data_IF_794449643931
#
_entry.id   IF_794449643931
#
_cell.length_a   1.000
_cell.length_b   1.000
_cell.length_c   1.000
_cell.angle_alpha   90.00
_cell.angle_beta   90.00
_cell.angle_gamma   90.00
#
_symmetry.space_group_name_H-M   'P 1'
#
loop_
_entity.id
_entity.type
_entity.pdbx_description
1 polymer ?
#
# COMPACT_ATOMS: atom_id res chain seq x y z
N UNK A 1 1.92 2.51 17.38
CA UNK A 1 1.78 2.04 16.11
C UNK A 1 1.87 1.02 15.81
N UNK A 2 0.46 0.56 15.84
CA UNK A 2 -0.26 -1.09 16.12
C UNK A 2 0.29 -2.03 14.51
N UNK A 3 0.73 -1.03 13.17
CA UNK A 3 0.61 -1.74 11.71
C UNK A 3 2.17 -1.89 11.78
N UNK A 4 2.95 -1.08 12.02
CA UNK A 4 4.07 -1.30 11.66
C UNK A 4 5.19 -2.80 12.58
N UNK A 5 4.58 -2.76 13.70
CA UNK A 5 4.96 -4.41 14.55
C UNK A 5 4.29 -5.35 13.87
N UNK A 6 3.23 -5.16 13.27
CA UNK A 6 2.77 -6.83 12.62
C UNK A 6 3.52 -6.67 11.16
N UNK A 7 3.77 -6.03 10.67
CA UNK A 7 4.22 -5.65 9.36
C UNK A 7 5.40 -6.34 9.99
N UNK A 8 6.56 -6.11 10.71
CA UNK A 8 7.89 -5.96 11.36
C UNK A 8 7.80 -7.47 11.28
N UNK A 9 7.11 -8.17 12.32
CA UNK A 9 6.17 -9.24 12.35
C UNK A 9 6.57 -10.28 11.67
N UNK A 10 5.73 -10.00 10.42
CA UNK A 10 5.14 -10.79 9.45
C UNK A 10 6.68 -11.04 8.57
N UNK A 11 7.64 -10.17 8.12
CA UNK A 11 9.07 -10.34 7.84
C UNK A 11 9.58 -11.20 8.59
N UNK A 12 9.26 -10.56 10.06
CA UNK A 12 10.94 -11.73 10.59
C UNK A 12 10.22 -13.44 10.62
N UNK A 13 8.84 -13.95 10.11
CA UNK A 13 8.35 -14.82 10.18
C UNK A 13 8.26 -15.56 8.95
N UNK A 14 8.35 -14.78 7.63
CA UNK A 14 9.08 -15.41 6.19
C UNK A 14 10.21 -15.11 6.00
N UNK A 15 11.47 -14.18 6.79
CA UNK A 15 12.26 -14.07 6.31
C UNK A 15 13.16 -13.93 7.74
N UNK A 16 13.49 -15.46 8.67
CA UNK A 16 13.63 -15.22 9.71
C UNK A 16 15.27 -15.14 10.19
N UNK A 17 15.93 -15.54 8.91
CA UNK A 17 17.82 -15.38 8.86
C UNK A 17 17.96 -13.67 8.34
N UNK A 18 17.27 -13.49 7.84
CA UNK A 18 17.27 -12.09 7.57
C UNK A 18 17.42 -11.02 8.64
N UNK A 19 18.29 -9.45 8.14
CA UNK A 19 18.63 -8.58 9.56
C UNK A 19 16.93 -7.59 9.00
N UNK A 20 16.21 -7.80 9.41
CA UNK A 20 14.69 -6.72 9.62
C UNK A 20 14.62 -5.77 10.73
N UNK A 21 14.70 -4.19 10.37
CA UNK A 21 14.59 -3.38 11.41
C UNK A 21 13.96 -2.38 10.93
N UNK A 22 13.25 -1.87 11.74
CA UNK A 22 12.66 -0.35 11.81
C UNK A 22 13.44 1.08 11.56
N UNK A 23 13.83 1.12 10.84
CA UNK A 23 14.58 2.68 10.50
C UNK A 23 13.99 3.61 11.41
N UNK A 24 15.36 4.17 11.92
CA UNK A 24 14.71 5.44 12.51
C UNK A 24 15.63 6.44 11.96
N UNK A 25 16.68 5.87 11.03
CA UNK A 25 17.62 7.25 10.56
C UNK A 25 18.07 7.29 9.26
N UNK A 26 18.43 7.91 8.53
CA UNK A 26 18.14 7.72 6.60
C UNK A 26 19.57 6.62 6.80
N UNK A 27 20.36 6.60 7.62
CA UNK A 27 21.82 5.80 6.76
C UNK A 27 21.17 4.11 6.87
N UNK A 28 20.17 3.77 7.63
CA UNK A 28 19.54 2.51 8.05
C UNK A 28 18.57 2.11 6.73
N UNK A 29 17.81 3.26 6.14
CA UNK A 29 17.34 2.68 4.80
C UNK A 29 18.28 2.80 3.71
N UNK A 30 19.50 3.67 3.65
CA UNK A 30 20.63 3.48 2.91
C UNK A 30 21.24 2.68 2.66
N UNK A 31 21.46 1.69 3.75
CA UNK A 31 22.37 0.34 3.61
C UNK A 31 21.02 -0.49 3.57
N UNK A 32 20.52 -0.69 3.50
CA UNK A 32 19.12 -1.86 3.27
C UNK A 32 18.81 -2.08 2.51
N UNK A 33 19.15 -3.77 1.77
CA UNK A 33 18.65 -3.91 0.20
C UNK A 33 17.17 -3.49 0.05
N UNK A 34 16.32 -3.33 0.64
CA UNK A 34 15.01 -3.47 0.43
C UNK A 34 14.10 -2.51 1.21
N UNK A 35 12.84 -1.87 0.97
CA UNK A 35 12.50 -0.97 1.70
C UNK A 35 10.92 -1.37 1.85
N UNK A 36 10.30 -1.23 3.16
CA UNK A 36 8.79 -1.43 3.00
C UNK A 36 8.31 -0.17 3.48
N UNK A 37 7.00 0.49 3.70
CA UNK A 37 6.79 1.13 3.37
C UNK A 37 5.11 1.31 3.87
N UNK A 38 5.02 1.03 5.47
CA UNK A 38 3.56 0.97 5.98
C UNK A 38 3.19 2.13 6.11
N UNK A 39 1.79 2.30 6.26
CA UNK A 39 1.09 3.84 6.95
C UNK A 39 -0.14 3.20 7.08
N UNK A 40 -0.87 4.17 8.16
CA UNK A 40 -2.13 3.75 8.73
C UNK A 40 -2.27 5.33 9.11
N UNK A 41 -3.59 5.49 9.14
CA UNK A 41 -4.30 6.71 9.88
C UNK A 41 -4.50 7.41 8.99
N UNK A 42 -4.58 8.77 8.98
CA UNK A 42 -4.48 9.81 7.71
C UNK A 42 -3.61 10.31 6.83
N UNK A 43 -3.83 10.69 5.56
CA UNK A 43 -2.84 11.05 5.17
C UNK A 43 -2.26 11.82 5.15
N UNK A 44 -2.80 13.12 5.52
CA UNK A 44 -1.96 14.51 5.88
C UNK A 44 -0.78 14.20 7.35
N UNK A 45 -1.02 13.16 8.07
CA UNK A 45 -0.49 12.92 9.11
C UNK A 45 0.33 11.90 8.96
N UNK A 46 0.56 10.95 7.93
CA UNK A 46 1.36 10.37 7.49
C UNK A 46 2.57 10.67 6.53
N UNK A 47 1.99 11.72 5.87
CA UNK A 47 3.00 12.84 4.99
C UNK A 47 4.03 13.32 6.38
N UNK A 48 3.12 14.35 6.75
CA UNK A 48 4.08 15.51 8.16
C UNK A 48 4.90 14.19 8.63
N UNK A 49 4.82 12.99 9.52
CA UNK A 49 5.09 12.41 10.20
C UNK A 49 6.49 11.68 9.72
N UNK A 50 6.57 11.66 8.34
CA UNK A 50 7.05 11.42 7.41
C UNK A 50 8.40 12.39 6.87
N UNK A 51 7.87 14.02 6.70
CA UNK A 51 9.19 14.75 6.82
C UNK A 51 9.88 15.08 7.87
N UNK A 52 8.84 14.96 9.04
CA UNK A 52 9.31 15.34 10.30
C UNK A 52 10.42 14.19 10.71
N UNK A 53 10.36 13.09 10.79
CA UNK A 53 11.41 11.99 11.15
C UNK A 53 12.71 11.97 10.36
N UNK A 54 12.74 13.22 9.20
CA UNK A 54 13.91 12.84 8.47
C UNK A 54 14.40 11.89 7.34
N UNK A 55 13.18 11.23 7.37
CA UNK A 55 13.85 9.75 6.71
C UNK A 55 13.00 10.35 4.75
N UNK A 56 12.48 10.95 4.74
CA UNK A 56 12.03 11.22 3.64
C UNK A 56 13.32 11.19 2.07
N UNK A 57 14.34 12.11 2.61
CA UNK A 57 15.07 11.65 1.25
C UNK A 57 15.85 10.50 1.16
N UNK A 58 16.09 10.38 2.40
CA UNK A 58 16.68 8.43 1.93
C UNK A 58 15.50 7.92 1.67
N UNK A 59 14.20 7.58 1.76
CA UNK A 59 12.82 7.17 1.17
C UNK A 59 13.04 7.31 -0.25
N UNK A 60 12.96 8.45 -0.69
CA UNK A 60 13.06 8.85 -1.85
C UNK A 60 14.38 8.68 -3.14
N UNK A 61 15.35 8.24 -2.21
CA UNK A 61 16.66 7.87 -3.45
C UNK A 61 16.50 6.42 -3.25
N UNK A 62 16.08 5.77 -1.90
CA UNK A 62 15.92 3.99 -2.14
C UNK A 62 14.81 3.61 -3.10
N UNK A 63 13.89 4.53 -3.21
CA UNK A 63 12.85 4.01 -3.99
C UNK A 63 13.23 4.46 -5.75
N UNK A 64 14.39 4.83 -6.20
CA UNK A 64 15.07 4.97 -7.37
C UNK A 64 15.75 4.10 -7.98
N UNK A 65 16.05 3.07 -6.85
CA UNK A 65 16.88 1.38 -7.02
C UNK A 65 16.69 0.37 -6.27
N UNK A 66 16.20 0.31 -5.54
CA UNK A 66 15.57 -1.01 -4.48
C UNK A 66 14.30 -0.99 -4.25
N UNK A 67 14.24 -2.42 -3.95
CA UNK A 67 12.55 -3.13 -4.21
C UNK A 67 12.09 -2.12 -3.02
N UNK A 68 11.05 -1.34 -3.41
CA UNK A 68 10.39 -0.91 -1.94
C UNK A 68 8.44 -1.39 -2.26
N UNK A 69 8.35 -1.86 -1.26
CA UNK A 69 6.95 -2.44 -0.89
C UNK A 69 5.86 -0.83 -0.12
N UNK A 70 4.92 -0.68 -1.16
CA UNK A 70 3.74 0.10 -0.13
C UNK A 70 2.70 -0.99 0.27
N UNK A 71 2.24 -0.42 1.65
CA UNK A 71 1.26 -1.66 2.31
C UNK A 71 0.37 0.00 2.54
N UNK A 72 -0.55 -0.11 2.56
CA UNK A 72 -2.27 0.55 3.05
C UNK A 72 -2.31 2.00 2.49
N UNK A 73 -1.85 2.63 3.48
CA UNK A 73 -1.16 4.14 3.30
C UNK A 73 0.02 4.32 2.81
N UNK A 74 0.92 3.74 2.86
CA UNK A 74 2.38 3.53 2.37
C UNK A 74 2.31 3.21 0.96
N UNK A 75 0.90 2.40 0.35
CA UNK A 75 0.79 2.62 -1.19
C UNK A 75 -0.08 3.94 -1.84
N UNK A 76 -0.83 4.53 -0.76
CA UNK A 76 -1.17 5.80 -0.92
C UNK A 76 -0.19 6.98 -1.11
N UNK A 77 0.74 7.23 -0.11
CA UNK A 77 1.75 7.80 -0.38
C UNK A 77 2.36 7.89 -1.44
N UNK A 78 2.65 6.67 -2.02
CA UNK A 78 3.30 6.75 -3.59
C UNK A 78 3.06 7.85 -4.54
N UNK A 79 1.48 8.24 -4.26
CA UNK A 79 0.67 8.92 -5.63
C UNK A 79 1.39 10.59 -5.66
N UNK A 80 0.75 11.14 -6.69
CA UNK A 80 1.00 12.77 -6.96
C UNK A 80 0.47 13.59 -5.65
N UNK A 81 -0.79 13.08 -5.23
CA UNK A 81 -1.60 13.67 -4.51
C UNK A 81 -2.88 12.77 -3.53
N UNK A 82 -3.58 13.01 -2.43
CA UNK A 82 -4.77 12.93 -2.08
C UNK A 82 -5.68 13.47 -1.63
N UNK A 83 -7.02 13.01 -1.68
CA UNK A 83 -8.66 13.61 -1.70
C UNK A 83 -8.33 14.00 -0.06
N UNK A 84 -8.20 13.04 0.82
CA UNK A 84 -7.86 13.33 2.14
C UNK A 84 -7.27 14.72 2.82
N UNK A 85 -7.74 15.48 3.54
CA UNK A 85 -6.84 16.94 3.68
C UNK A 85 -7.61 17.10 5.03
N UNK A 86 -7.35 17.26 6.00
CA UNK A 86 -7.58 17.92 7.30
C UNK A 86 -8.77 19.31 6.74
N UNK A 87 -9.29 18.94 7.73
CA UNK A 87 -10.85 20.16 8.18
C UNK A 87 -10.06 21.51 8.26
N UNK A 88 -9.22 21.68 8.64
CA UNK A 88 -8.68 23.16 8.78
C UNK A 88 -8.04 23.74 7.66
N UNK A 89 -7.58 22.64 6.79
CA UNK A 89 -6.96 22.83 5.08
C UNK A 89 -7.80 23.72 4.11
N UNK A 90 -6.98 25.00 3.84
CA UNK A 90 -7.50 25.49 2.43
C UNK A 90 -7.48 24.46 1.03
N UNK A 91 -6.47 23.69 1.08
CA UNK A 91 -6.03 22.71 -0.01
C UNK A 91 -7.31 22.19 -0.27
N UNK A 92 -7.69 21.50 -1.32
CA UNK A 92 -8.40 20.34 -1.71
C UNK A 92 -8.01 18.77 -1.89
N UNK A 93 -6.00 19.21 -1.43
CA UNK A 93 -5.87 18.13 -1.73
C UNK A 93 -4.19 17.99 -0.90
N UNK A 94 -3.69 16.73 -0.46
CA UNK A 94 -2.63 16.47 0.28
C UNK A 94 -1.62 16.00 -0.27
N UNK A 95 -0.32 16.73 -0.97
CA UNK A 95 0.48 16.25 -1.51
C UNK A 95 1.80 15.13 -0.73
N UNK A 96 1.66 14.28 -1.96
CA UNK A 96 2.27 12.91 -1.51
C UNK A 96 3.69 12.46 -2.06
N UNK A 97 4.27 11.52 -2.77
CA UNK A 97 5.64 11.64 -2.42
C UNK A 97 6.08 11.58 -4.20
N UNK A 98 4.41 11.43 -5.31
CA UNK A 98 4.64 11.35 -6.93
C UNK A 98 5.73 10.73 -6.96
N UNK A 99 5.80 9.18 -6.76
CA UNK A 99 6.90 8.22 -7.40
C UNK A 99 5.37 7.11 -8.31
N UNK A 100 4.66 7.08 -8.22
CA UNK A 100 3.49 6.53 -9.31
C UNK A 100 2.75 7.70 -9.23
N UNK A 101 2.70 8.15 -10.81
CA UNK A 101 1.69 9.15 -11.53
C UNK A 101 -0.19 8.47 -11.03
N UNK A 102 -0.51 9.67 -10.49
CA UNK A 102 -2.20 9.31 -9.95
C UNK A 102 -2.60 9.99 -8.96
N UNK A 103 -3.66 9.68 -8.16
CA UNK A 103 -4.52 10.17 -7.00
C UNK A 103 -5.25 9.26 -6.08
N UNK A 104 -4.96 9.83 -5.32
CA UNK A 104 -5.77 9.02 -3.86
C UNK A 104 -7.29 9.42 -3.63
N UNK A 105 -8.39 8.59 -4.19
CA UNK A 105 -10.03 9.33 -4.31
C UNK A 105 -10.54 8.35 -2.91
N UNK A 106 -11.82 9.74 -2.68
CA UNK A 106 -12.52 8.38 -1.42
C UNK A 106 -13.75 7.66 -2.63
N UNK A 107 -14.02 6.47 -1.65
CA UNK A 107 -14.96 5.61 -2.49
C UNK A 107 -16.47 6.69 -2.16
N UNK A 108 -17.14 6.54 -3.49
CA UNK A 108 -18.39 7.55 -3.57
C UNK A 108 -19.45 6.19 -3.41
N UNK A 109 -19.69 5.71 -2.71
CA UNK A 109 -20.92 4.82 -2.18
C UNK A 109 -22.18 4.91 -2.02
N UNK A 110 -22.58 5.96 -1.92
CA UNK A 110 -24.05 6.29 -1.83
C UNK A 110 -25.00 5.53 -2.45
N UNK A 111 -25.92 5.32 -2.11
CA UNK A 111 -27.20 4.76 -3.34
C UNK A 111 -26.85 3.43 -3.43
N UNK A 112 -25.37 2.73 -3.48
CA UNK A 112 -25.26 1.47 -3.63
C UNK A 112 -25.40 0.55 -3.01
N UNK A 113 -25.62 -0.93 -3.45
CA UNK A 113 -25.94 -1.80 -2.24
C UNK A 113 -25.40 -2.77 -2.35
N UNK A 114 -24.98 -3.81 -1.92
CA UNK A 114 -24.66 -5.28 -1.87
C UNK A 114 -25.75 -5.96 -2.06
N UNK A 115 -24.95 -7.64 -2.81
CA UNK A 115 -25.77 -8.12 -3.14
C UNK A 115 -26.68 -8.96 -2.46
N UNK A 116 -26.75 -8.73 -0.97
CA UNK A 116 -27.82 -8.70 0.05
C UNK A 116 -28.65 -8.14 0.41
N UNK A 117 -28.69 -7.17 -0.19
CA UNK A 117 -29.28 -5.37 -0.30
C UNK A 117 -28.83 -4.79 0.95
N UNK A 118 -27.94 -4.88 1.61
CA UNK A 118 -27.55 -3.96 2.51
C UNK A 118 -26.66 -2.97 1.67
N UNK A 119 -26.70 -1.84 2.45
CA UNK A 119 -26.14 -0.30 1.79
C UNK A 119 -24.41 -0.77 1.95
N UNK A 120 -23.43 -0.55 0.87
CA UNK A 120 -21.89 -0.31 0.96
C UNK A 120 -21.68 0.54 2.16
N UNK A 121 -20.69 0.33 3.20
CA UNK A 121 -20.10 0.90 3.56
C UNK A 121 -18.82 1.97 3.79
N UNK A 122 -18.48 2.51 4.43
CA UNK A 122 -17.17 3.51 4.25
C UNK A 122 -16.66 3.77 5.52
N UNK A 123 -15.98 3.23 5.76
CA UNK A 123 -14.80 2.66 5.38
C UNK A 123 -15.17 1.21 4.45
N UNK A 124 -14.41 0.78 3.78
CA UNK A 124 -14.23 -1.08 3.29
C UNK A 124 -13.45 -1.43 4.40
N UNK A 125 -14.20 -2.68 5.39
CA UNK A 125 -13.67 -3.45 5.94
C UNK A 125 -13.80 -4.64 5.98
N UNK A 126 -12.57 -5.75 5.93
CA UNK A 126 -13.06 -6.85 5.62
C UNK A 126 -12.35 -7.96 4.92
N UNK A 127 -12.41 -8.90 4.30
CA UNK A 127 -11.99 -9.86 3.59
C UNK A 127 -12.39 -9.61 2.04
N UNK A 128 -11.36 -9.49 1.10
CA UNK A 128 -12.08 -9.14 -0.63
C UNK A 128 -11.17 -10.04 -1.27
N UNK A 129 -12.08 -10.19 -2.31
CA UNK A 129 -10.69 -11.13 -3.27
C UNK A 129 -9.92 -10.04 -4.43
N UNK A 130 -8.84 -10.59 -4.65
CA UNK A 130 -7.88 -9.61 -5.61
C UNK A 130 -7.97 -9.97 -6.89
N UNK A 131 -8.12 -9.57 -7.76
CA UNK A 131 -7.93 -9.72 -9.31
C UNK A 131 -6.75 -8.98 -9.90
N UNK A 132 -5.49 -10.46 -10.05
CA UNK A 132 -4.68 -9.82 -10.57
C UNK A 132 -4.33 -9.15 -12.06
N UNK A 133 -4.17 -8.17 -12.37
CA UNK A 133 -4.17 -7.52 -13.72
C UNK A 133 -3.51 -7.41 -14.23
N UNK A 134 -2.08 -7.36 -13.67
CA UNK A 134 -0.87 -7.80 -14.45
C UNK A 134 0.19 -9.02 -13.92
N UNK A 135 0.67 -9.47 -14.58
CA UNK A 135 1.94 -10.73 -14.46
C UNK A 135 2.67 -9.90 -13.66
N UNK A 136 2.89 -10.30 -11.91
CA UNK A 136 4.14 -9.77 -11.27
C UNK A 136 4.77 -10.98 -10.58
N UNK A 137 5.93 -11.25 -10.28
CA UNK A 137 6.57 -12.10 -9.81
C UNK A 137 5.98 -11.87 -7.77
N UNK A 138 5.34 -10.84 -7.66
CA UNK A 138 5.30 -10.89 -6.16
C UNK A 138 3.62 -11.75 -5.91
N UNK A 139 2.98 -11.95 -7.39
CA UNK A 139 1.56 -13.03 -7.26
C UNK A 139 2.27 -14.52 -7.95
N UNK A 140 3.46 -15.10 -7.17
CA UNK A 140 4.02 -16.27 -7.66
C UNK A 140 3.37 -17.04 -6.51
N UNK A 141 2.72 -18.20 -7.00
CA UNK A 141 2.43 -18.96 -5.58
C UNK A 141 0.79 -18.47 -5.43
N UNK A 142 0.25 -17.18 -5.49
CA UNK A 142 -0.99 -16.99 -4.69
C UNK A 142 -2.15 -17.02 -6.09
N UNK A 143 -3.05 -17.74 -6.11
CA UNK A 143 -4.55 -17.81 -7.07
C UNK A 143 -4.69 -16.48 -7.48
N UNK A 144 -5.20 -16.49 -8.52
CA UNK A 144 -6.04 -14.77 -8.56
C UNK A 144 -7.16 -15.15 -8.18
N UNK A 145 -8.33 -13.88 -8.17
CA UNK A 145 -9.06 -13.90 -6.75
C UNK A 145 -8.85 -14.85 -5.36
N UNK A 146 -7.62 -14.54 -4.85
CA UNK A 146 -7.42 -14.60 -3.60
C UNK A 146 -8.37 -13.66 -2.68
N UNK A 147 -8.31 -13.53 -1.32
CA UNK A 147 -8.96 -12.91 -0.42
C UNK A 147 -7.73 -12.46 0.32
N UNK A 148 -8.09 -11.11 1.11
CA UNK A 148 -7.12 -10.05 1.17
C UNK A 148 -8.26 -9.87 2.25
N UNK A 149 -7.17 -8.80 3.38
CA UNK A 149 -8.03 -7.99 4.14
C UNK A 149 -7.80 -6.42 3.92
N UNK A 150 -8.51 -5.76 4.07
CA UNK A 150 -9.15 -4.18 3.61
C UNK A 150 -9.46 -3.52 4.67
N UNK A 151 -9.09 -2.11 4.83
CA UNK A 151 -9.53 -1.51 5.87
C UNK A 151 -8.64 -0.19 5.29
N UNK A 152 -10.12 0.25 4.53
CA UNK A 152 -9.78 1.68 3.87
C UNK A 152 -11.16 2.68 3.41
N UNK A 153 -11.01 3.89 3.12
CA UNK A 153 -11.95 5.05 3.21
C UNK A 153 -11.55 5.24 1.37
N UNK A 154 -10.39 5.77 1.55
CA UNK A 154 -9.29 6.08 0.07
C UNK A 154 -9.05 5.14 -0.75
N UNK A 155 -8.64 5.06 -1.88
CA UNK A 155 -8.09 4.20 -3.03
C UNK A 155 -7.10 5.12 -4.12
N UNK A 156 -6.20 4.40 -4.62
CA UNK A 156 -5.13 4.83 -5.45
C UNK A 156 -5.77 4.55 -6.99
N UNK A 157 -6.10 5.82 -7.59
CA UNK A 157 -5.90 6.24 -9.16
C UNK A 157 -4.87 6.39 -9.93
N UNK A 158 -4.08 5.05 -10.67
CA UNK A 158 -3.64 5.45 -11.29
C UNK A 158 -3.54 6.40 -12.37
N UNK A 159 -2.76 7.32 -12.82
CA UNK A 159 -2.76 7.63 -14.19
C UNK A 159 -2.67 6.39 -15.57
N UNK A 160 -2.11 5.83 -14.89
CA UNK A 160 -1.60 4.50 -16.27
C UNK A 160 -2.35 3.62 -16.36
N UNK A 161 -2.93 2.87 -16.89
CA UNK A 161 -3.59 1.63 -16.54
C UNK A 161 -2.70 0.56 -16.16
N UNK A 162 -1.27 1.01 -16.81
CA UNK A 162 -0.05 -0.16 -17.39
C UNK A 162 0.53 -0.50 -15.50
N UNK A 163 0.32 0.64 -14.71
CA UNK A 163 0.64 0.73 -13.02
C UNK A 163 0.11 -0.07 -12.45
N UNK A 164 -1.84 -0.64 -12.89
CA UNK A 164 -2.32 -1.40 -12.50
C UNK A 164 -1.90 -2.76 -12.21
N UNK A 165 -1.31 -3.28 -10.85
CA UNK A 165 -1.32 -4.88 -10.65
C UNK A 165 -1.88 -5.62 -10.29
N UNK A 166 -3.48 -4.98 -9.82
CA UNK A 166 -4.34 -6.11 -8.82
C UNK A 166 -6.13 -5.02 -8.74
N UNK A 167 -6.95 -5.26 -8.90
CA UNK A 167 -8.15 -4.60 -8.74
C UNK A 167 -9.29 -5.39 -7.77
N UNK A 168 -10.28 -5.06 -7.37
CA UNK A 168 -11.31 -5.03 -6.18
C UNK A 168 -12.07 -4.76 -6.63
N UNK A 169 -13.38 -5.58 -6.57
CA UNK A 169 -14.42 -4.85 -6.64
C UNK A 169 -15.43 -4.55 -5.17
N UNK A 170 -16.02 -3.20 -4.84
CA UNK A 170 -16.66 -3.08 -3.88
C UNK A 170 -17.70 -1.95 -3.77
N UNK A 171 -18.97 -2.41 -4.50
CA UNK A 171 -19.83 -1.02 -5.65
C UNK A 171 -19.50 -0.29 -6.79
N UNK A 172 -18.06 -0.32 -6.75
CA UNK A 172 -17.14 -0.12 -7.80
C UNK A 172 -15.62 -0.99 -7.83
N UNK A 173 -15.22 -1.31 -9.11
CA UNK A 173 -13.65 -1.35 -9.00
C UNK A 173 -13.19 -1.05 -9.00
N UNK A 174 -11.65 -0.87 -7.77
CA UNK A 174 -10.96 0.08 -7.45
C UNK A 174 -9.42 -0.98 -7.72
N UNK A 175 -8.44 0.53 -7.92
CA UNK A 175 -7.01 -0.32 -7.41
C UNK A 175 -6.75 -0.61 -6.54
N UNK A 176 -6.32 -2.08 -6.34
CA UNK A 176 -6.08 -2.47 -4.96
C UNK A 176 -4.27 -2.87 -5.08
N UNK A 177 -3.79 -3.11 -5.87
CA UNK A 177 -2.55 -3.31 -5.87
C UNK A 177 -1.87 -2.47 -6.95
N UNK A 178 -0.24 -1.67 -7.12
CA UNK A 178 0.35 -0.72 -8.62
C UNK A 178 1.45 -1.44 -7.89
N UNK A 179 2.19 -1.50 -9.49
CA UNK A 179 3.30 -2.18 -9.69
C UNK A 179 4.03 -1.00 -10.44
N UNK A 180 5.31 -0.48 -10.83
CA UNK A 180 5.93 -0.08 -11.55
C UNK A 180 7.10 0.16 -10.67
N UNK A 181 8.30 -0.50 -11.93
CA UNK A 181 9.78 -0.66 -12.52
C UNK A 181 10.08 -1.34 -10.96
N UNK A 182 10.94 -0.57 -9.85
CA UNK A 182 11.39 -2.30 -8.45
C UNK A 182 10.21 -1.44 -7.11
N UNK A 183 8.96 -0.87 -7.74
CA UNK A 183 7.90 -0.15 -6.78
C UNK A 183 6.53 -1.28 -6.72
N UNK A 184 6.06 -2.10 -5.93
CA UNK A 184 4.91 -2.82 -5.78
C UNK A 184 4.34 -2.63 -4.20
N UNK A 185 3.24 -2.32 -4.72
CA UNK A 185 1.85 -1.72 -3.32
C UNK A 185 0.83 -2.37 -3.22
N UNK A 186 0.36 -2.17 -2.09
CA UNK A 186 -0.82 -2.87 -2.07
C UNK A 186 -1.97 -2.12 -0.70
N UNK A 187 -2.89 -1.85 -1.46
CA UNK A 187 -4.08 -1.16 -0.42
C UNK A 187 -4.50 -2.09 0.48
N UNK A 188 -4.45 -3.47 0.61
CA UNK A 188 -4.77 -4.32 1.40
C UNK A 188 -3.67 -4.41 2.46
N UNK A 189 -3.88 -5.36 3.83
CA UNK A 189 -3.04 -5.78 4.74
C UNK A 189 -2.12 -7.25 4.31
N UNK A 190 -1.33 -7.48 3.78
CA UNK A 190 -0.43 -8.68 4.13
C UNK A 190 -0.64 -9.20 5.28
N UNK A 191 -0.05 -8.35 6.08
CA UNK A 191 0.48 -9.29 7.45
C UNK A 191 -0.87 -9.28 8.20
N UNK A 192 -2.33 -8.91 7.47
CA UNK A 192 -3.56 -9.85 8.11
C UNK A 192 -4.20 -10.35 7.10
N UNK A 193 -4.19 -11.30 6.28
CA UNK A 193 -4.11 -11.42 5.19
C UNK A 193 -3.56 -13.00 4.78
N UNK A 194 -3.49 -13.62 6.25
CA UNK A 194 -3.13 -15.51 6.64
C UNK A 194 -1.82 -16.00 5.14
N UNK A 195 -2.15 -16.90 4.93
CA UNK A 195 -0.96 -17.61 3.90
C UNK A 195 -0.76 -17.13 2.94
N UNK A 196 -1.84 -16.25 1.96
CA UNK A 196 -1.63 -15.42 0.55
C UNK A 196 -1.43 -14.12 1.07
N UNK A 197 -0.77 -13.74 2.23
CA UNK A 197 -0.49 -12.33 2.72
C UNK A 197 1.21 -12.53 3.26
N UNK A 198 1.33 -13.70 3.59
CA UNK A 198 2.55 -14.29 3.84
C UNK A 198 3.47 -14.58 2.55
N UNK A 199 2.56 -15.10 1.88
CA UNK A 199 2.96 -15.55 0.66
C UNK A 199 3.61 -13.85 -0.28
N UNK A 200 3.04 -13.21 -0.56
CA UNK A 200 3.49 -11.86 -0.98
C UNK A 200 4.84 -11.54 -0.02
N UNK A 201 4.54 -11.40 0.91
CA UNK A 201 6.17 -10.67 1.80
C UNK A 201 6.79 -11.98 1.34
N UNK A 202 7.05 -13.25 1.08
CA UNK A 202 7.68 -14.37 0.96
C UNK A 202 8.46 -13.79 -0.46
N UNK A 203 7.66 -13.72 -1.57
CA UNK A 203 7.45 -13.56 -2.80
C UNK A 203 8.99 -11.66 -2.71
N UNK A 204 8.29 -10.71 -2.19
CA UNK A 204 8.83 -9.82 -2.08
C UNK A 204 10.78 -9.55 -1.34
N UNK A 205 10.86 -10.74 -0.42
CA UNK A 205 12.06 -10.65 0.18
C UNK A 205 12.62 -11.48 -0.83
N UNK A 206 12.28 -12.06 -2.22
CA UNK A 206 13.35 -12.86 -3.74
C UNK A 206 13.27 -12.12 -4.10
N UNK A 207 12.18 -10.97 -4.12
CA UNK A 207 12.05 -10.25 -5.80
C UNK A 207 13.63 -9.14 -5.98
N UNK A 208 13.93 -9.08 -7.14
CA UNK A 208 15.20 -8.36 -7.87
C UNK A 208 13.95 -7.90 -9.14
N UNK A 209 13.90 -6.93 -9.03
CA UNK A 209 13.10 -5.97 -9.92
C UNK A 209 14.23 -5.78 -11.21
#
# INVERSE_FOLDING_TARGET
MGNLRSVYQAFHHVAPDDNILIAHQPEEIASADRVVLPGQGAMPDCMKHLEESGLLEALLDAAKNKPLLGVCVGEQMLCDRSAEVRASESSNWTECLGLIPGEVRRFELAGKKQPDGSAYKVPHMGWNQVRQDAKHPLWAGIPDLSSFYFVHSYYVVPQRNEDIAGSTEYGNWFTSAVARDNIFATQFHPEKSAEYGLKLYQNFVSWQP
#
